data_IF_186174592062
#
_entry.id   IF_186174592062
#
_cell.length_a   1.000
_cell.length_b   1.000
_cell.length_c   1.000
_cell.angle_alpha   90.00
_cell.angle_beta   90.00
_cell.angle_gamma   90.00
#
_symmetry.space_group_name_H-M   'P 1'
#
loop_
_entity.id
_entity.type
_entity.pdbx_description
1 polymer ?
#
# COMPACT_ATOMS: atom_id res chain seq x y z
N UNK A 1 15.49 6.85 -5.98
CA UNK A 1 14.90 6.18 -6.07
C UNK A 1 14.42 4.87 -6.03
N UNK A 2 13.57 4.83 -5.10
CA UNK A 2 13.08 3.94 -4.00
C UNK A 2 12.14 2.39 -4.76
N UNK A 3 10.73 2.56 -5.29
CA UNK A 3 10.13 1.71 -5.59
C UNK A 3 10.82 0.90 -6.76
N UNK A 4 11.99 0.21 -7.10
CA UNK A 4 13.06 -1.00 -7.61
C UNK A 4 12.22 -2.53 -7.49
N UNK A 5 11.19 -2.70 -6.48
CA UNK A 5 11.28 -4.52 -6.52
C UNK A 5 12.11 -4.82 -5.91
N UNK A 6 12.98 -3.86 -5.34
CA UNK A 6 14.37 -4.66 -4.19
C UNK A 6 13.92 -3.98 -2.69
N UNK A 7 14.96 -4.67 -1.77
CA UNK A 7 14.69 -3.50 -0.46
C UNK A 7 13.75 -3.80 0.33
N UNK A 8 12.82 -4.95 0.32
CA UNK A 8 11.41 -4.85 0.79
C UNK A 8 9.80 -3.62 -0.35
N UNK A 9 10.57 -3.38 -1.12
CA UNK A 9 9.45 -2.65 -1.80
C UNK A 9 8.98 -3.03 -3.01
N UNK A 10 8.01 -2.85 -4.12
CA UNK A 10 7.76 -3.34 -5.16
C UNK A 10 8.35 -2.58 -5.84
N UNK A 11 8.11 -2.96 -7.22
CA UNK A 11 8.27 -2.02 -8.78
C UNK A 11 7.01 -0.46 -8.78
N UNK A 12 7.73 0.72 -9.28
CA UNK A 12 6.82 1.30 -9.46
C UNK A 12 6.11 1.44 -10.63
N UNK A 13 5.80 0.37 -11.77
CA UNK A 13 5.64 0.06 -12.70
C UNK A 13 4.38 -1.08 -12.32
N UNK A 14 4.55 -1.76 -11.47
CA UNK A 14 3.55 -3.21 -11.16
C UNK A 14 2.62 -2.71 -9.46
N UNK A 15 1.56 -3.01 -9.90
CA UNK A 15 0.22 -3.25 -8.68
C UNK A 15 0.72 -4.47 -8.32
N UNK A 16 0.47 -4.55 -6.97
CA UNK A 16 0.58 -6.17 -5.89
C UNK A 16 0.05 -5.90 -4.72
N UNK A 17 -0.37 -7.01 -4.20
CA UNK A 17 -0.91 -7.08 -3.10
C UNK A 17 -1.12 -8.68 -3.18
N UNK A 18 -0.37 -8.73 -1.43
CA UNK A 18 -0.29 -9.90 -0.30
C UNK A 18 -0.21 -9.82 1.34
N UNK A 19 -0.18 -10.89 1.55
CA UNK A 19 -0.71 -11.45 3.09
C UNK A 19 0.94 -11.37 3.38
N UNK A 20 1.13 -10.94 4.53
CA UNK A 20 2.35 -10.49 5.07
C UNK A 20 3.83 -10.20 4.00
N UNK A 21 3.35 -10.07 3.20
CA UNK A 21 4.35 -9.84 1.81
C UNK A 21 4.88 -8.74 2.09
N UNK A 22 6.23 -8.11 2.00
CA UNK A 22 6.74 -7.12 2.52
C UNK A 22 7.14 -6.42 0.56
N UNK A 23 7.34 -6.89 -0.05
CA UNK A 23 8.25 -6.74 -1.02
C UNK A 23 6.40 -6.44 -2.66
N UNK A 24 5.30 -6.43 -1.69
CA UNK A 24 4.21 -6.20 -2.34
C UNK A 24 3.94 -4.43 -2.27
N UNK A 25 2.97 -3.76 -3.47
CA UNK A 25 2.68 -2.68 -3.21
C UNK A 25 1.31 -2.15 -1.94
N UNK A 26 0.85 -3.38 -2.06
CA UNK A 26 -0.31 -3.03 -0.48
C UNK A 26 -0.28 -4.30 -0.02
N UNK A 27 0.45 -4.13 1.42
CA UNK A 27 0.54 -5.22 2.49
C UNK A 27 -1.17 -5.63 3.10
N UNK A 28 -1.65 -6.43 3.45
CA UNK A 28 -2.11 -7.15 4.10
C UNK A 28 -1.65 -7.91 5.75
N UNK A 29 -1.71 -7.43 6.38
CA UNK A 29 -0.98 -7.80 8.01
C UNK A 29 -1.57 -8.90 8.04
N UNK A 30 -1.09 -10.11 8.33
CA UNK A 30 -1.12 -11.43 8.57
C UNK A 30 -2.45 -12.05 9.53
N UNK A 31 -2.63 -10.93 10.69
CA UNK A 31 -3.75 -10.77 12.12
C UNK A 31 -5.14 -10.72 10.95
N UNK A 32 -4.48 -9.68 10.12
CA UNK A 32 -5.65 -9.01 9.52
C UNK A 32 -6.48 -9.61 8.49
N UNK A 33 -5.51 -10.77 7.73
CA UNK A 33 -6.48 -12.09 6.82
C UNK A 33 -6.55 -12.75 7.56
N UNK A 34 -6.32 -13.01 8.91
CA UNK A 34 -6.75 -14.65 10.13
C UNK A 34 -8.04 -13.76 10.40
N UNK A 35 -7.86 -12.72 10.67
CA UNK A 35 -9.38 -12.05 11.64
C UNK A 35 -10.11 -11.71 10.47
N UNK A 36 -9.84 -11.45 9.28
CA UNK A 36 -10.98 -11.41 8.16
C UNK A 36 -11.42 -9.85 8.37
N UNK A 37 -10.80 -9.08 9.11
CA UNK A 37 -10.85 -7.35 9.56
C UNK A 37 -9.96 -6.68 10.17
N UNK A 38 -9.77 -5.14 10.03
CA UNK A 38 -8.82 -4.35 10.01
C UNK A 38 -8.35 -3.45 9.16
N UNK A 39 -7.48 -3.35 8.79
CA UNK A 39 -6.41 -2.70 7.80
C UNK A 39 -5.57 -3.20 6.93
N UNK A 40 -5.71 -2.32 5.56
CA UNK A 40 -4.57 -2.99 4.46
C UNK A 40 -3.37 -1.49 4.63
N UNK A 41 -1.97 -1.78 4.50
CA UNK A 41 -1.19 -0.84 4.35
C UNK A 41 -0.25 -0.67 2.59
N UNK A 42 -0.64 0.37 2.31
CA UNK A 42 0.25 1.20 1.23
C UNK A 42 1.38 1.09 1.20
N UNK A 43 2.33 0.98 0.83
CA UNK A 43 4.33 0.70 0.86
C UNK A 43 4.57 1.55 -0.09
N UNK A 44 3.63 2.47 -1.07
CA UNK A 44 3.73 3.15 -2.40
C UNK A 44 4.31 4.69 -1.89
N UNK A 45 3.85 5.11 -1.13
CA UNK A 45 4.05 6.64 -0.77
C UNK A 45 5.68 6.75 -0.24
N UNK A 46 6.39 7.56 -0.42
CA UNK A 46 7.52 8.30 -0.22
C UNK A 46 7.81 8.83 0.97
N UNK A 47 8.94 8.76 1.52
CA UNK A 47 9.25 9.65 3.26
C UNK A 47 8.79 11.19 2.47
N UNK A 48 9.14 11.66 1.53
CA UNK A 48 8.74 13.11 1.12
C UNK A 48 7.20 13.31 0.38
N UNK A 49 6.61 12.29 0.80
CA UNK A 49 5.09 12.41 -0.04
C UNK A 49 4.28 13.40 0.65
N UNK A 50 3.44 14.24 0.51
CA UNK A 50 2.12 15.21 0.68
C UNK A 50 1.64 14.38 1.67
N UNK A 51 1.25 14.46 2.68
CA UNK A 51 0.56 13.18 3.39
C UNK A 51 -1.31 13.99 3.61
N UNK A 52 -1.05 15.05 3.10
CA UNK A 52 -2.93 15.34 2.90
C UNK A 52 -3.45 14.68 1.65
N UNK A 53 -2.39 14.92 0.42
CA UNK A 53 -2.81 14.74 -0.93
C UNK A 53 -2.75 12.90 -0.82
N UNK A 54 -1.62 12.42 -0.09
CA UNK A 54 -2.33 10.86 -0.58
C UNK A 54 -3.21 10.32 0.53
N UNK A 55 -3.35 11.14 1.40
CA UNK A 55 -4.81 10.50 2.56
C UNK A 55 -6.29 10.68 1.37
N UNK A 56 -6.17 11.91 0.81
CA UNK A 56 -7.35 12.19 -0.33
C UNK A 56 -7.06 11.32 -1.06
N UNK A 57 -6.54 10.88 -1.96
CA UNK A 57 -6.28 10.08 -2.84
C UNK A 57 -6.76 8.70 -2.79
N UNK A 58 -6.45 8.36 -1.30
CA UNK A 58 -6.57 6.45 -0.67
C UNK A 58 -8.09 6.86 -0.68
N UNK A 59 -8.67 7.42 0.19
CA UNK A 59 -10.22 7.82 0.56
C UNK A 59 -11.06 8.21 -0.77
N UNK A 60 -10.37 8.39 -1.63
CA UNK A 60 -11.26 9.05 -3.15
C UNK A 60 -11.25 7.34 -3.95
N UNK A 61 -9.88 6.79 -4.11
CA UNK A 61 -10.31 5.99 -4.53
C UNK A 61 -10.76 4.54 -4.13
N UNK A 62 -10.99 4.27 -2.48
CA UNK A 62 -11.12 3.40 -2.00
C UNK A 62 -13.06 3.43 -1.31
N UNK A 63 -13.39 4.83 -1.12
CA UNK A 63 -14.91 5.26 -0.80
C UNK A 63 -15.53 5.94 -1.90
N UNK A 64 -15.24 6.75 -2.61
CA UNK A 64 -15.66 7.73 -3.13
C UNK A 64 -16.07 7.40 -4.32
N UNK A 65 -15.37 6.39 -5.09
CA UNK A 65 -15.92 5.79 -6.40
C UNK A 65 -15.59 7.33 -7.52
N UNK A 66 -14.85 8.10 -7.32
CA UNK A 66 -14.20 9.37 -8.00
C UNK A 66 -12.57 8.87 -8.67
#
# INVERSE_FOLDING_TARGET
RRLTGHHETSSIHDFSAGVANRGCSIRIPRQVAEERKGYLEDRRPSSNCDPYSVTEAIVRTVCLEE
#
